data_IF_993262085001
#
_entry.id   IF_993262085001
#
_cell.length_a   1.000
_cell.length_b   1.000
_cell.length_c   1.000
_cell.angle_alpha   90.00
_cell.angle_beta   90.00
_cell.angle_gamma   90.00
#
_symmetry.space_group_name_H-M   'P 1'
#
loop_
_entity.id
_entity.type
_entity.pdbx_description
1 polymer ?
#
# COMPACT_ATOMS: atom_id res chain seq x y z
N UNK A 1 16.69 9.80 -48.77
CA UNK A 1 18.08 9.68 -48.15
C UNK A 1 17.57 11.20 -47.03
N UNK A 2 17.44 10.61 -46.02
CA UNK A 2 17.34 12.19 -44.95
C UNK A 2 17.38 11.66 -43.95
N UNK A 3 18.92 11.18 -43.28
CA UNK A 3 19.00 10.97 -41.59
C UNK A 3 18.30 11.88 -41.02
N UNK A 4 17.80 10.82 -39.65
CA UNK A 4 17.53 11.39 -38.54
C UNK A 4 18.33 11.08 -37.39
N UNK A 5 19.57 11.34 -37.59
CA UNK A 5 20.72 10.36 -36.02
C UNK A 5 20.32 11.16 -34.84
N UNK A 6 19.35 10.41 -34.09
CA UNK A 6 19.93 11.17 -32.71
C UNK A 6 20.52 10.32 -31.90
N UNK A 7 21.79 10.93 -31.77
CA UNK A 7 22.43 10.92 -30.85
C UNK A 7 22.48 10.44 -29.40
N UNK A 8 22.39 9.27 -29.02
CA UNK A 8 21.78 8.98 -27.79
C UNK A 8 23.62 9.55 -26.81
N UNK A 9 23.47 10.16 -25.92
CA UNK A 9 24.07 10.62 -24.94
C UNK A 9 24.54 9.60 -23.96
N UNK A 10 25.31 8.53 -24.00
CA UNK A 10 25.59 8.05 -23.02
C UNK A 10 26.14 8.92 -21.64
N UNK A 11 24.87 8.44 -20.33
CA UNK A 11 24.93 8.88 -19.66
C UNK A 11 26.43 8.46 -18.64
N UNK A 12 27.12 9.00 -18.19
CA UNK A 12 28.10 8.33 -17.20
C UNK A 12 27.62 8.50 -15.75
N UNK A 13 27.68 7.39 -14.97
CA UNK A 13 27.32 6.60 -13.99
C UNK A 13 29.01 7.52 -12.92
N UNK A 14 28.49 8.32 -11.79
CA UNK A 14 29.65 8.91 -11.00
C UNK A 14 30.31 7.49 -10.18
N UNK A 15 31.23 7.65 -9.83
CA UNK A 15 31.89 6.85 -9.29
C UNK A 15 31.70 6.18 -7.96
N UNK A 16 30.89 7.21 -6.76
CA UNK A 16 30.18 7.23 -6.00
C UNK A 16 29.21 5.79 -5.65
N UNK A 17 29.22 5.16 -6.83
CA UNK A 17 27.39 4.55 -6.92
C UNK A 17 27.90 3.13 -6.51
N UNK A 18 28.92 2.52 -5.96
CA UNK A 18 29.46 1.33 -5.73
C UNK A 18 29.24 0.76 -4.64
N UNK A 19 28.32 1.05 -3.61
CA UNK A 19 28.38 0.82 -2.30
C UNK A 19 27.32 -0.14 -2.16
N UNK A 20 26.70 -0.69 -3.26
CA UNK A 20 25.43 -1.66 -3.02
C UNK A 20 26.45 -3.31 -2.90
N UNK A 21 25.85 -4.11 -2.11
CA UNK A 21 26.03 -4.89 -1.61
C UNK A 21 26.47 -6.34 -2.83
N UNK A 22 25.92 -6.20 -3.78
CA UNK A 22 25.61 -6.83 -5.39
C UNK A 22 26.77 -6.86 -6.28
N UNK A 23 27.28 -5.52 -5.85
CA UNK A 23 28.20 -4.83 -6.96
C UNK A 23 29.86 -5.43 -6.24
N UNK A 24 29.58 -6.10 -4.52
CA UNK A 24 31.15 -6.99 -4.09
C UNK A 24 31.34 -8.02 -4.53
N UNK A 25 29.92 -8.90 -5.68
CA UNK A 25 29.95 -10.46 -5.85
C UNK A 25 29.69 -10.54 -7.11
N UNK A 26 29.40 -9.60 -7.73
CA UNK A 26 29.59 -9.70 -9.86
C UNK A 26 30.83 -9.66 -10.31
N UNK A 27 31.28 -9.98 -10.90
CA UNK A 27 32.59 -10.14 -11.45
C UNK A 27 32.18 -9.22 -12.89
N UNK A 28 32.62 -7.68 -12.41
CA UNK A 28 32.19 -6.59 -14.18
C UNK A 28 32.99 -7.05 -14.76
N UNK A 29 32.71 -6.85 -15.99
CA UNK A 29 33.81 -7.15 -17.02
C UNK A 29 34.27 -5.72 -17.25
N UNK A 30 35.74 -6.13 -18.06
CA UNK A 30 36.66 -4.82 -18.27
C UNK A 30 36.00 -3.70 -19.02
N UNK A 31 34.51 -3.51 -19.55
CA UNK A 31 34.09 -2.40 -19.52
C UNK A 31 33.00 -1.72 -19.54
N UNK A 32 32.68 -2.24 -18.34
CA UNK A 32 31.29 -2.13 -17.38
C UNK A 32 29.81 -2.56 -18.21
N UNK A 33 29.69 -3.03 -18.84
CA UNK A 33 28.28 -3.55 -19.50
C UNK A 33 27.66 -5.02 -18.50
N UNK A 34 26.46 -4.55 -18.64
CA UNK A 34 26.19 -5.73 -17.95
C UNK A 34 24.63 -6.15 -18.41
N UNK A 35 24.78 -6.75 -19.28
CA UNK A 35 23.32 -7.45 -20.53
C UNK A 35 22.81 -8.62 -19.65
N UNK A 36 21.32 -8.15 -19.53
CA UNK A 36 20.38 -9.76 -19.54
C UNK A 36 19.43 -9.33 -20.32
N UNK A 37 19.41 -10.19 -21.23
CA UNK A 37 18.37 -10.07 -22.73
C UNK A 37 17.08 -10.52 -22.16
N UNK A 38 16.31 -9.77 -22.24
CA UNK A 38 15.02 -9.64 -22.76
C UNK A 38 13.94 -9.05 -23.93
N UNK A 39 13.55 -9.76 -24.38
CA UNK A 39 13.43 -9.53 -25.67
C UNK A 39 12.27 -8.76 -25.68
N UNK A 40 11.79 -7.20 -25.63
CA UNK A 40 11.40 -6.29 -25.62
C UNK A 40 11.95 -5.00 -25.64
N UNK A 41 12.20 -5.30 -27.13
CA UNK A 41 12.92 -3.91 -27.91
C UNK A 41 11.75 -3.62 -28.92
N UNK A 42 11.56 -2.64 -28.73
CA UNK A 42 10.49 -1.67 -30.12
C UNK A 42 9.29 -1.64 -29.31
N UNK A 43 9.33 -0.80 -28.04
CA UNK A 43 8.59 0.47 -27.65
C UNK A 43 8.86 1.23 -26.33
N UNK A 44 9.65 2.23 -26.65
CA UNK A 44 9.75 2.69 -25.00
C UNK A 44 9.89 2.67 -23.64
N UNK A 45 10.23 1.29 -23.60
CA UNK A 45 11.07 0.91 -22.35
C UNK A 45 12.30 0.11 -21.99
N UNK A 46 13.10 0.88 -20.83
CA UNK A 46 14.75 0.62 -21.01
C UNK A 46 14.35 -1.00 -19.88
N UNK A 47 14.58 -1.73 -20.21
CA UNK A 47 15.37 -3.03 -19.00
C UNK A 47 16.70 -2.96 -18.89
N UNK A 48 17.49 -2.23 -18.07
CA UNK A 48 18.76 -3.20 -17.24
C UNK A 48 18.59 -1.95 -15.95
N UNK A 49 18.79 -2.99 -14.80
CA UNK A 49 19.47 -2.73 -13.41
C UNK A 49 18.27 -1.75 -12.54
N UNK A 50 16.67 -1.56 -12.68
CA UNK A 50 16.38 -1.23 -12.42
C UNK A 50 15.45 -2.15 -10.79
N UNK A 51 15.74 -3.40 -10.82
CA UNK A 51 15.20 -4.05 -9.68
C UNK A 51 16.45 -3.54 -8.24
N UNK A 52 17.00 -3.33 -8.18
CA UNK A 52 18.42 -2.78 -7.41
C UNK A 52 18.05 -1.40 -6.94
N UNK A 53 17.62 -0.70 -7.68
CA UNK A 53 17.44 0.57 -7.11
C UNK A 53 16.17 1.13 -6.24
N UNK A 54 16.86 1.54 -5.10
CA UNK A 54 15.80 2.15 -3.85
C UNK A 54 14.96 2.81 -4.31
N UNK A 55 13.37 2.98 -3.85
CA UNK A 55 12.08 3.95 -4.21
C UNK A 55 13.01 5.86 -4.38
N UNK A 56 14.06 6.22 -3.54
CA UNK A 56 14.57 7.29 -3.40
C UNK A 56 15.27 7.56 -4.88
N UNK A 57 16.15 6.73 -5.47
CA UNK A 57 16.88 6.92 -7.17
C UNK A 57 15.52 6.52 -7.96
N UNK A 58 14.38 5.79 -8.00
CA UNK A 58 13.52 5.33 -8.88
C UNK A 58 13.19 7.43 -8.95
N UNK A 59 12.67 7.47 -7.85
CA UNK A 59 12.17 9.26 -8.03
C UNK A 59 13.14 10.28 -8.13
N UNK A 60 14.87 10.48 -7.95
CA UNK A 60 15.46 11.09 -9.19
C UNK A 60 15.75 10.69 -10.20
N UNK A 61 15.63 9.20 -10.65
CA UNK A 61 15.61 9.12 -12.01
C UNK A 61 14.01 9.71 -12.88
N UNK A 62 12.94 9.93 -12.11
CA UNK A 62 11.37 10.18 -12.61
C UNK A 62 11.69 11.62 -13.26
N UNK A 63 12.24 12.35 -12.21
CA UNK A 63 12.51 13.98 -12.34
C UNK A 63 13.16 14.05 -13.60
N UNK A 64 14.44 13.40 -13.47
CA UNK A 64 15.17 13.43 -14.70
C UNK A 64 14.75 13.13 -16.23
N UNK A 65 14.28 11.97 -16.29
CA UNK A 65 13.25 11.05 -17.32
C UNK A 65 12.30 11.84 -17.96
N UNK A 66 11.76 13.01 -17.39
CA UNK A 66 11.53 13.92 -18.18
C UNK A 66 9.48 13.52 -17.68
N UNK A 67 9.25 12.74 -15.98
CA UNK A 67 7.96 12.56 -16.14
C UNK A 67 7.52 10.83 -16.67
N UNK A 68 7.82 10.55 -17.07
CA UNK A 68 8.00 9.22 -17.59
C UNK A 68 7.55 8.01 -16.93
N UNK A 69 6.43 6.91 -17.00
CA UNK A 69 6.05 6.53 -16.30
C UNK A 69 7.32 5.14 -16.19
N UNK A 70 7.38 4.13 -14.70
CA UNK A 70 8.01 2.81 -14.62
C UNK A 70 7.27 2.14 -14.97
N UNK A 71 7.64 0.74 -15.23
CA UNK A 71 6.90 -0.27 -15.08
C UNK A 71 6.52 -0.51 -13.14
N UNK A 72 4.55 -0.56 -13.51
CA UNK A 72 4.06 -1.29 -12.65
C UNK A 72 4.89 -1.65 -11.05
N UNK A 73 5.46 -1.10 -10.18
CA UNK A 73 5.95 -1.72 -9.11
C UNK A 73 5.02 -2.38 -7.92
N UNK A 74 3.47 -1.79 -7.49
CA UNK A 74 2.68 -2.36 -6.97
C UNK A 74 1.71 -2.76 -7.75
N UNK A 75 1.07 -3.71 -7.60
CA UNK A 75 0.12 -4.03 -8.09
C UNK A 75 -0.97 -4.58 -6.84
N UNK A 76 -1.69 -3.93 -7.04
CA UNK A 76 -2.68 -4.35 -5.84
C UNK A 76 -4.09 -4.81 -6.31
N UNK A 77 -4.42 -5.91 -5.62
CA UNK A 77 -5.71 -6.95 -5.86
C UNK A 77 -6.75 -7.12 -5.25
N UNK A 78 -8.02 -6.24 -5.90
CA UNK A 78 -9.04 -6.60 -4.99
C UNK A 78 -9.92 -7.57 -5.56
N UNK A 79 -9.27 -8.32 -4.85
CA UNK A 79 -10.12 -9.62 -5.42
C UNK A 79 -11.13 -10.53 -5.74
N UNK A 80 -12.36 -9.82 -4.32
CA UNK A 80 -13.66 -9.73 -4.11
C UNK A 80 -14.11 -8.23 -3.30
N UNK A 81 -15.23 -7.95 -3.92
CA UNK A 81 -16.25 -7.36 -3.18
C UNK A 81 -16.42 -7.87 -1.64
N UNK A 82 -16.41 -9.08 -1.54
CA UNK A 82 -17.29 -9.61 -0.46
C UNK A 82 -16.50 -9.64 0.86
N UNK A 83 -17.79 -9.24 2.04
CA UNK A 83 -16.84 -8.76 3.30
C UNK A 83 -17.84 -9.73 4.13
N UNK A 84 -17.56 -10.24 5.30
CA UNK A 84 -18.44 -10.81 6.32
C UNK A 84 -18.13 -9.69 7.67
N UNK A 85 -17.55 -8.19 7.52
CA UNK A 85 -17.65 -7.28 8.57
C UNK A 85 -18.32 -5.99 7.85
N UNK A 86 -18.80 -5.19 8.87
CA UNK A 86 -19.45 -4.03 9.03
C UNK A 86 -18.81 -2.73 9.13
N UNK A 87 -17.40 -3.02 8.68
CA UNK A 87 -16.40 -1.82 9.71
C UNK A 87 -17.14 -0.60 9.13
N UNK A 88 -16.86 0.14 9.92
CA UNK A 88 -17.61 1.84 10.69
C UNK A 88 -16.95 3.04 9.88
N UNK A 89 -15.73 3.01 9.56
CA UNK A 89 -15.15 3.79 8.68
C UNK A 89 -14.85 2.83 7.00
N UNK A 90 -15.58 1.97 7.06
CA UNK A 90 -14.88 1.14 5.43
C UNK A 90 -15.83 2.29 4.30
N UNK A 91 -14.64 2.27 3.41
CA UNK A 91 -15.52 3.05 1.94
C UNK A 91 -16.59 2.15 1.36
N UNK A 92 -16.40 0.69 1.52
CA UNK A 92 -16.97 -0.05 0.23
C UNK A 92 -18.53 -0.02 1.28
N UNK A 93 -18.45 -0.65 2.71
CA UNK A 93 -19.75 -1.03 2.97
C UNK A 93 -19.85 0.18 4.40
N UNK A 94 -19.20 0.92 4.53
CA UNK A 94 -19.80 1.46 6.26
C UNK A 94 -20.82 2.84 5.63
N UNK A 95 -21.17 3.17 6.91
CA UNK A 95 -22.72 4.15 6.84
C UNK A 95 -22.57 4.54 5.14
N UNK A 96 -21.70 5.13 4.57
CA UNK A 96 -21.65 5.84 2.94
C UNK A 96 -21.30 4.77 2.55
N UNK A 97 -20.80 3.73 2.31
CA UNK A 97 -20.20 3.08 1.35
C UNK A 97 -20.55 2.69 0.22
N UNK A 98 -19.94 2.72 -1.00
CA UNK A 98 -20.28 2.83 -2.20
C UNK A 98 -20.84 1.54 -2.87
N UNK A 99 -20.43 0.56 -2.23
CA UNK A 99 -21.47 -0.56 -2.17
C UNK A 99 -22.69 -0.86 -1.60
N UNK A 100 -23.32 0.76 -1.04
CA UNK A 100 -24.62 0.03 -0.13
C UNK A 100 -25.31 0.79 -1.44
N UNK A 101 -25.33 1.52 -2.48
CA UNK A 101 -26.03 1.88 -3.81
C UNK A 101 -26.71 0.55 -4.05
N UNK A 102 -27.87 0.67 -4.16
CA UNK A 102 -28.69 -0.26 -5.56
C UNK A 102 -28.11 -0.07 -6.93
N UNK A 103 -27.54 -1.29 -7.13
CA UNK A 103 -26.95 -1.43 -9.19
C UNK A 103 -25.47 -1.21 -9.09
N UNK A 104 -25.09 -0.91 -8.07
CA UNK A 104 -23.31 -0.98 -7.58
C UNK A 104 -23.10 -2.29 -6.91
N UNK A 105 -24.16 -2.67 -6.24
CA UNK A 105 -24.38 -4.27 -5.69
C UNK A 105 -24.24 -5.72 -6.41
N UNK A 106 -23.12 -6.29 -6.45
CA UNK A 106 -22.98 -7.64 -6.66
C UNK A 106 -22.90 -8.51 -8.26
N UNK A 107 -22.85 -7.64 -9.05
CA UNK A 107 -23.52 -8.08 -10.14
C UNK A 107 -22.06 -7.85 -11.13
N UNK A 108 -20.67 -7.14 -10.46
CA UNK A 108 -19.61 -7.57 -10.90
C UNK A 108 -19.17 -9.00 -10.56
N UNK A 109 -19.08 -9.95 -11.95
CA UNK A 109 -18.69 -11.50 -11.24
C UNK A 109 -16.78 -11.16 -11.24
N UNK A 110 -16.57 -12.22 -10.11
CA UNK A 110 -14.84 -11.55 -9.54
C UNK A 110 -14.51 -12.47 -10.72
N UNK A 111 -13.62 -12.33 -11.74
CA UNK A 111 -12.65 -13.06 -12.22
C UNK A 111 -12.28 -14.33 -11.67
N UNK A 112 -12.52 -15.42 -12.17
CA UNK A 112 -12.07 -16.90 -12.01
C UNK A 112 -10.92 -16.99 -11.82
N UNK A 113 -10.33 -18.09 -10.92
CA UNK A 113 -8.84 -18.62 -9.98
C UNK A 113 -8.09 -18.22 -11.69
N UNK A 114 -8.50 -19.17 -13.01
CA UNK A 114 -7.62 -19.27 -14.21
C UNK A 114 -7.54 -18.00 -14.63
N UNK A 115 -8.06 -16.36 -14.61
CA UNK A 115 -8.04 -15.70 -14.98
C UNK A 115 -6.99 -14.85 -13.97
N UNK A 116 -7.30 -15.06 -12.89
CA UNK A 116 -6.11 -14.62 -12.01
C UNK A 116 -5.00 -15.09 -12.00
N UNK A 117 -4.39 -16.21 -12.57
CA UNK A 117 -3.57 -16.95 -12.36
C UNK A 117 -2.71 -16.76 -13.91
N UNK A 118 -3.61 -16.40 -14.89
CA UNK A 118 -3.00 -16.03 -15.83
C UNK A 118 -2.67 -14.31 -16.04
N UNK A 119 -3.84 -13.32 -15.47
CA UNK A 119 -2.86 -12.30 -15.16
C UNK A 119 -1.71 -12.01 -14.02
N UNK A 120 -1.51 -12.97 -13.14
CA UNK A 120 -0.13 -13.24 -12.63
C UNK A 120 0.90 -13.39 -13.45
N UNK A 121 0.75 -14.33 -14.11
CA UNK A 121 1.74 -15.17 -15.40
C UNK A 121 1.76 -13.93 -16.57
N UNK A 122 1.02 -13.14 -17.05
CA UNK A 122 1.28 -11.86 -17.65
C UNK A 122 2.29 -10.75 -16.99
N UNK A 123 2.14 -10.92 -15.57
CA UNK A 123 2.86 -9.32 -15.11
C UNK A 123 4.13 -9.85 -14.13
N UNK A 124 4.60 -11.47 -14.02
CA UNK A 124 5.04 -11.83 -13.13
C UNK A 124 6.63 -11.81 -13.88
N UNK A 125 7.01 -11.10 -15.03
CA UNK A 125 7.42 -10.62 -15.60
C UNK A 125 8.63 -9.55 -15.21
N UNK A 126 8.11 -8.75 -14.60
CA UNK A 126 8.79 -7.54 -14.49
C UNK A 126 8.69 -7.63 -12.82
N UNK A 127 8.61 -8.65 -12.17
CA UNK A 127 8.31 -8.83 -10.38
C UNK A 127 7.52 -7.76 -9.89
N UNK A 128 6.34 -7.67 -10.00
CA UNK A 128 5.53 -6.56 -8.87
C UNK A 128 5.47 -7.20 -7.64
N UNK A 129 5.49 -6.18 -6.45
CA UNK A 129 5.11 -6.83 -5.24
C UNK A 129 3.13 -6.76 -5.33
N UNK A 130 2.66 -7.98 -5.04
CA UNK A 130 1.59 -8.20 -5.09
C UNK A 130 0.74 -7.91 -3.40
N UNK A 131 -0.40 -6.96 -3.70
CA UNK A 131 -1.24 -6.54 -2.48
C UNK A 131 -2.36 -7.16 -2.80
N UNK A 132 -3.03 -8.36 -2.09
CA UNK A 132 -3.80 -8.95 -2.22
C UNK A 132 -4.97 -8.14 -1.20
N UNK A 133 -6.08 -7.74 -1.93
CA UNK A 133 -7.07 -6.56 -0.49
C UNK A 133 -8.36 -6.89 -1.26
N UNK A 134 -9.68 -6.35 -1.24
CA UNK A 134 -10.94 -6.17 -1.61
C UNK A 134 -11.64 -6.05 -0.68
N UNK A 135 -12.77 -6.74 -0.11
CA UNK A 135 -13.85 -6.60 0.82
C UNK A 135 -13.15 -7.43 2.12
N UNK A 136 -13.01 -8.85 1.73
CA UNK A 136 -12.31 -9.47 2.81
C UNK A 136 -11.87 -11.18 1.68
N UNK A 137 -10.21 -10.56 1.03
CA UNK A 137 -9.90 -12.06 0.11
C UNK A 137 -9.65 -13.27 1.06
N UNK A 138 -9.71 -13.71 2.00
CA UNK A 138 -9.98 -15.24 2.34
C UNK A 138 -11.98 -15.60 2.05
N UNK A 139 -12.21 -14.88 1.32
CA UNK A 139 -13.76 -15.04 0.96
C UNK A 139 -13.91 -15.27 0.02
N UNK A 140 -12.81 -15.31 -1.01
CA UNK A 140 -12.94 -15.74 -1.96
C UNK A 140 -12.71 -17.06 -2.62
N UNK A 141 -13.69 -17.88 -3.43
CA UNK A 141 -14.09 -18.95 -3.46
C UNK A 141 -12.30 -19.40 -4.21
N UNK A 142 -11.73 -20.38 -4.03
CA UNK A 142 -10.60 -20.44 -4.21
C UNK A 142 -8.65 -19.78 -4.39
N UNK A 143 -9.17 -18.78 -3.47
CA UNK A 143 -7.87 -18.22 -2.85
C UNK A 143 -6.83 -18.68 -2.63
N UNK A 144 -7.25 -20.09 -1.90
CA UNK A 144 -6.04 -20.82 -1.92
C UNK A 144 -4.50 -21.09 -3.00
N UNK A 145 -5.50 -21.21 -4.19
CA UNK A 145 -4.59 -21.50 -5.31
C UNK A 145 -4.36 -20.16 -6.06
N UNK A 146 -4.77 -18.94 -5.79
CA UNK A 146 -4.25 -18.07 -6.47
C UNK A 146 -3.14 -17.20 -5.35
N UNK A 147 -3.14 -17.55 -4.20
CA UNK A 147 -2.08 -17.43 -3.05
C UNK A 147 -0.79 -18.16 -3.68
N UNK A 148 -1.00 -19.69 -3.90
CA UNK A 148 -0.09 -20.41 -4.34
C UNK A 148 0.59 -20.54 -5.70
N UNK A 149 -0.40 -19.90 -6.40
CA UNK A 149 0.14 -19.50 -7.86
C UNK A 149 1.24 -18.16 -7.68
N UNK A 150 0.72 -16.92 -7.11
CA UNK A 150 1.88 -16.24 -7.19
C UNK A 150 3.06 -16.30 -5.92
N UNK A 151 2.37 -17.12 -5.28
CA UNK A 151 4.04 -17.86 -4.39
C UNK A 151 4.97 -18.31 -5.98
N UNK A 152 4.25 -19.38 -6.05
CA UNK A 152 5.24 -20.16 -7.09
C UNK A 152 5.73 -19.34 -8.39
N UNK A 153 5.01 -18.57 -8.40
CA UNK A 153 5.59 -17.21 -9.65
C UNK A 153 6.56 -16.35 -9.04
N UNK A 154 7.07 -16.79 -7.62
CA UNK A 154 8.13 -15.96 -7.52
C UNK A 154 8.04 -14.29 -7.50
N UNK A 155 6.86 -14.15 -6.80
CA UNK A 155 6.50 -12.47 -6.46
C UNK A 155 6.40 -12.92 -4.70
N UNK A 156 6.42 -11.21 -4.46
CA UNK A 156 6.03 -10.83 -3.38
C UNK A 156 4.53 -10.50 -2.98
N UNK A 157 3.85 -11.71 -1.90
CA UNK A 157 2.69 -11.37 -1.19
C UNK A 157 2.19 -11.02 -0.16
N UNK A 158 1.95 -9.54 -0.50
CA UNK A 158 1.41 -9.03 0.93
C UNK A 158 -0.23 -9.28 0.78
N UNK A 159 -0.80 -9.71 2.04
CA UNK A 159 -2.11 -9.30 1.85
C UNK A 159 -2.89 -8.42 3.12
N UNK A 160 -3.64 -7.98 3.24
CA UNK A 160 -4.71 -6.89 3.94
C UNK A 160 -5.81 -7.78 4.61
N UNK A 161 -6.27 -8.26 5.83
CA UNK A 161 -7.11 -9.19 6.23
C UNK A 161 -7.56 -8.61 7.15
N UNK A 162 -9.29 -8.99 7.27
CA UNK A 162 -9.81 -8.09 9.03
C UNK A 162 -9.32 -9.87 9.91
N UNK A 163 -8.76 -10.74 9.69
CA UNK A 163 -8.34 -11.76 10.53
C UNK A 163 -9.19 -13.37 10.80
N UNK A 164 -10.40 -12.72 10.37
CA UNK A 164 -11.68 -13.54 10.69
C UNK A 164 -11.64 -15.21 10.30
N UNK A 165 -10.55 -15.17 8.64
CA UNK A 165 -10.79 -16.26 8.17
C UNK A 165 -9.31 -17.55 8.01
N UNK A 166 -8.31 -16.45 8.88
CA UNK A 166 -6.95 -16.89 8.84
C UNK A 166 -6.69 -18.38 9.25
N UNK A 167 -7.87 -18.27 10.46
CA UNK A 167 -7.93 -19.92 11.33
C UNK A 167 -8.05 -20.99 10.13
N UNK A 168 -8.63 -20.63 9.25
CA UNK A 168 -9.52 -21.60 8.10
C UNK A 168 -8.26 -21.88 7.35
N UNK A 169 -7.58 -20.85 6.89
CA UNK A 169 -6.04 -20.91 5.49
C UNK A 169 -5.04 -20.69 6.41
N UNK A 170 -5.06 -21.29 7.52
CA UNK A 170 -3.55 -20.86 8.52
C UNK A 170 -2.43 -21.60 7.38
N UNK A 171 -2.47 -22.91 7.02
CA UNK A 171 -0.76 -23.48 6.54
C UNK A 171 -1.54 -23.01 5.12
N UNK A 172 -1.81 -22.65 4.43
CA UNK A 172 -1.90 -21.51 2.78
C UNK A 172 -1.34 -20.37 3.21
N UNK A 173 -1.82 -19.56 4.27
CA UNK A 173 -1.25 -18.44 4.39
C UNK A 173 0.43 -18.73 4.99
N UNK A 174 0.74 -19.10 5.91
CA UNK A 174 1.40 -19.70 6.42
C UNK A 174 2.86 -20.14 5.02
N UNK A 175 2.82 -20.75 3.99
CA UNK A 175 3.07 -21.10 3.20
C UNK A 175 3.36 -20.12 1.86
N UNK A 176 2.31 -20.15 1.50
CA UNK A 176 2.28 -18.94 0.23
C UNK A 176 2.45 -17.43 0.40
N UNK A 177 2.44 -16.60 2.05
CA UNK A 177 2.25 -15.24 1.65
C UNK A 177 3.39 -14.97 2.75
N UNK A 178 3.91 -13.95 2.33
CA UNK A 178 4.96 -12.92 2.55
C UNK A 178 4.97 -12.14 3.93
N UNK A 179 3.99 -11.48 4.18
CA UNK A 179 3.23 -10.72 4.70
C UNK A 179 2.27 -10.34 4.68
N UNK A 180 1.80 -10.45 6.36
CA UNK A 180 0.05 -10.13 6.70
C UNK A 180 -0.10 -9.09 7.17
N UNK A 181 -0.75 -8.26 7.38
CA UNK A 181 -1.54 -7.34 7.79
C UNK A 181 -2.90 -7.51 8.11
N UNK A 182 -2.71 -7.99 9.27
CA UNK A 182 -4.11 -7.94 10.33
C UNK A 182 -4.68 -6.64 10.69
N UNK A 183 -5.84 -6.45 10.53
CA UNK A 183 -7.01 -5.27 11.04
C UNK A 183 -7.09 -5.42 11.95
N UNK A 184 -6.91 -4.85 13.03
CA UNK A 184 -7.20 -4.55 14.61
C UNK A 184 -7.12 -3.05 14.66
N UNK A 185 -8.41 -2.46 15.52
CA UNK A 185 -8.86 -1.15 15.91
C UNK A 185 -8.70 -0.67 17.34
N UNK A 186 -8.19 -1.83 18.42
CA UNK A 186 -8.27 -1.31 19.72
C UNK A 186 -8.08 -2.84 19.96
N UNK A 187 -8.50 -2.49 21.80
CA UNK A 187 -9.03 -3.80 22.88
C UNK A 187 -10.27 -4.54 22.06
N UNK A 188 -10.24 -5.59 22.55
CA UNK A 188 -11.60 -6.49 21.92
C UNK A 188 -12.60 -5.82 21.90
N UNK A 189 -13.48 -5.37 22.60
CA UNK A 189 -14.71 -3.95 23.07
C UNK A 189 -14.69 -2.85 22.03
N UNK A 190 -13.74 -2.63 21.49
CA UNK A 190 -13.42 -1.23 21.01
C UNK A 190 -13.42 -1.84 19.45
N UNK A 191 -13.13 -3.13 19.45
CA UNK A 191 -12.03 -3.53 17.92
C UNK A 191 -13.58 -3.64 17.33
N UNK A 192 -14.46 -4.30 17.73
CA UNK A 192 -15.97 -5.54 17.91
C UNK A 192 -16.65 -3.78 17.59
N UNK A 193 -16.57 -3.31 18.31
CA UNK A 193 -17.64 -1.93 17.84
C UNK A 193 -17.30 -1.28 16.83
N UNK A 194 -16.18 -1.25 16.21
CA UNK A 194 -15.29 -0.63 15.06
C UNK A 194 -15.66 -1.07 13.83
N UNK A 195 -15.46 -2.65 13.82
CA UNK A 195 -15.69 -3.77 12.87
C UNK A 195 -16.80 -4.37 12.51
N UNK A 196 -17.87 -3.68 13.57
CA UNK A 196 -19.42 -3.89 13.35
C UNK A 196 -20.00 -5.37 13.44
N UNK A 197 -18.92 -6.07 14.11
CA UNK A 197 -19.54 -7.75 14.37
C UNK A 197 -18.72 -7.96 15.35
N UNK A 198 -19.93 -8.60 16.55
CA UNK A 198 -19.16 -9.55 17.64
C UNK A 198 -18.36 -10.44 17.55
N UNK A 199 -17.45 -10.84 18.56
CA UNK A 199 -16.55 -11.14 18.42
C UNK A 199 -15.22 -11.84 17.25
N UNK A 200 -14.71 -10.64 16.43
CA UNK A 200 -13.99 -10.87 15.46
C UNK A 200 -13.03 -10.50 15.83
N UNK A 201 -12.32 -10.06 17.22
CA UNK A 201 -11.39 -9.49 17.54
C UNK A 201 -10.57 -11.16 18.19
N UNK A 202 -11.88 -12.01 18.22
CA UNK A 202 -11.24 -13.32 19.22
C UNK A 202 -10.53 -14.01 17.53
N UNK A 203 -11.87 -14.05 17.18
CA UNK A 203 -11.64 -14.96 15.86
C UNK A 203 -10.18 -14.24 14.56
N UNK A 204 -9.77 -13.43 14.78
CA UNK A 204 -8.54 -12.91 14.75
C UNK A 204 -7.11 -12.86 15.57
N UNK A 205 -7.24 -13.06 16.27
CA UNK A 205 -6.27 -13.28 17.55
C UNK A 205 -6.77 -15.28 17.41
N UNK A 206 -7.35 -16.14 17.23
CA UNK A 206 -7.34 -17.65 17.04
C UNK A 206 -6.55 -17.15 15.65
N UNK A 207 -6.86 -16.55 14.55
CA UNK A 207 -6.44 -16.84 13.17
C UNK A 207 -4.79 -16.67 13.27
N UNK A 208 -4.36 -15.36 13.84
CA UNK A 208 -2.64 -15.14 13.90
C UNK A 208 -2.59 -16.41 14.63
N UNK A 209 -2.78 -16.95 15.83
CA UNK A 209 -2.26 -18.08 16.45
C UNK A 209 -2.58 -19.08 16.20
N UNK A 210 -3.14 -19.30 14.98
CA UNK A 210 -3.37 -20.56 14.07
C UNK A 210 -1.88 -20.52 13.08
N UNK A 211 -1.81 -19.29 12.26
CA UNK A 211 -0.46 -19.20 11.18
C UNK A 211 0.69 -19.56 12.13
N UNK A 212 0.77 -18.94 13.16
CA UNK A 212 1.90 -19.07 14.23
C UNK A 212 2.32 -20.39 14.13
N UNK A 213 0.84 -21.54 14.43
CA UNK A 213 1.16 -22.96 14.64
C UNK A 213 1.74 -23.20 13.30
N UNK A 214 1.02 -23.28 12.43
CA UNK A 214 1.31 -23.32 11.24
C UNK A 214 2.73 -23.40 10.87
N UNK A 215 3.35 -22.43 10.67
CA UNK A 215 4.65 -21.74 10.57
C UNK A 215 5.20 -23.01 11.20
N UNK A 216 5.27 -22.90 12.91
CA UNK A 216 6.26 -24.01 13.52
C UNK A 216 5.99 -25.59 12.85
N UNK A 217 4.76 -25.78 12.55
CA UNK A 217 4.59 -27.04 11.91
C UNK A 217 4.97 -27.42 10.71
N UNK A 218 4.70 -26.80 10.28
CA UNK A 218 5.63 -26.30 8.72
C UNK A 218 7.02 -26.48 8.73
N UNK A 219 8.00 -26.38 9.66
CA UNK A 219 9.03 -25.57 9.97
C UNK A 219 9.64 -24.39 9.24
N UNK A 220 8.90 -23.53 8.94
CA UNK A 220 8.80 -22.03 8.00
C UNK A 220 9.78 -21.51 8.67
N UNK A 221 11.27 -21.47 8.24
CA UNK A 221 11.97 -20.67 8.84
C UNK A 221 12.48 -19.36 8.14
N UNK A 222 11.64 -18.83 7.15
CA UNK A 222 11.45 -17.31 6.60
C UNK A 222 11.33 -16.39 7.81
N UNK A 223 11.42 -15.37 7.61
CA UNK A 223 10.25 -14.45 8.39
C UNK A 223 9.27 -14.17 7.71
N UNK A 224 8.51 -14.42 8.62
CA UNK A 224 6.80 -13.68 7.63
C UNK A 224 6.43 -12.77 8.54
N UNK A 225 6.38 -11.44 8.76
CA UNK A 225 5.83 -10.60 9.18
C UNK A 225 4.35 -10.48 9.65
N UNK A 226 3.80 -10.41 10.69
CA UNK A 226 2.44 -10.13 10.74
C UNK A 226 2.30 -8.90 11.50
N UNK A 227 1.53 -7.47 10.97
CA UNK A 227 1.38 -6.37 11.57
C UNK A 227 0.00 -6.27 11.55
N UNK A 228 -0.24 -5.21 13.16
CA UNK A 228 -1.55 -5.01 13.21
C UNK A 228 -2.00 -3.83 12.81
N UNK A 229 -2.72 -3.53 11.95
CA UNK A 229 -3.54 -2.62 11.15
C UNK A 229 -4.47 -1.51 12.33
N UNK A 230 -4.30 -0.41 12.68
CA UNK A 230 -5.23 0.14 13.25
C UNK A 230 -5.50 1.60 12.56
N UNK A 231 -6.86 1.59 12.10
CA UNK A 231 -7.47 2.68 11.48
C UNK A 231 -7.87 3.74 12.53
N UNK A 232 -6.83 5.10 12.26
CA UNK A 232 -7.58 6.37 13.68
C UNK A 232 -8.42 6.80 13.09
N UNK A 233 -9.26 6.88 14.34
CA UNK A 233 -10.46 7.53 13.95
C UNK A 233 -11.52 8.25 15.14
N UNK A 234 -11.96 9.16 15.13
CA UNK A 234 -12.76 9.68 16.60
C UNK A 234 -13.34 8.87 17.29
N UNK A 235 -13.94 7.39 17.06
CA UNK A 235 -14.44 6.31 17.67
C UNK A 235 -13.36 5.55 18.59
N UNK A 236 -12.10 5.71 18.12
CA UNK A 236 -11.01 4.80 18.63
C UNK A 236 -10.00 5.10 18.84
N UNK A 237 -9.23 6.77 18.75
CA UNK A 237 -7.73 7.03 19.10
C UNK A 237 -7.52 7.26 20.64
N UNK A 238 -8.77 6.67 21.62
CA UNK A 238 -8.40 7.02 23.10
C UNK A 238 -7.85 5.81 23.54
N UNK A 239 -7.72 4.41 22.36
CA UNK A 239 -7.56 3.10 22.88
C UNK A 239 -6.03 2.49 22.39
N UNK A 240 -5.51 3.76 21.33
CA UNK A 240 -4.47 3.62 20.84
C UNK A 240 -2.91 3.31 22.22
N UNK A 241 -2.82 3.75 23.58
CA UNK A 241 -2.23 3.48 24.40
C UNK A 241 -1.60 2.12 24.68
N UNK A 242 -3.15 1.13 24.55
CA UNK A 242 -3.57 0.23 24.59
C UNK A 242 -3.08 -0.99 24.07
N UNK A 243 -2.67 -0.43 22.52
CA UNK A 243 -2.14 -1.14 21.62
C UNK A 243 -0.88 -1.92 21.59
N UNK A 244 -0.17 -1.50 22.77
CA UNK A 244 1.14 -2.46 23.19
C UNK A 244 0.73 -3.64 23.96
N UNK A 245 -0.40 -3.61 24.44
CA UNK A 245 -0.85 -4.95 25.41
C UNK A 245 -1.81 -5.80 24.25
N UNK A 246 -2.25 -4.72 23.46
CA UNK A 246 -3.00 -5.87 22.24
C UNK A 246 -1.78 -6.79 21.37
N UNK A 247 -0.97 -6.40 21.17
CA UNK A 247 0.20 -6.79 20.42
C UNK A 247 0.98 -7.86 21.18
N UNK A 248 0.90 -7.33 22.07
CA UNK A 248 1.91 -8.66 23.12
C UNK A 248 0.58 -10.11 23.62
N UNK A 249 -0.65 -9.73 23.25
CA UNK A 249 -1.96 -10.95 23.50
C UNK A 249 -1.57 -11.62 22.67
N UNK A 250 -1.64 -10.92 21.23
CA UNK A 250 -1.53 -11.62 19.67
C UNK A 250 -0.53 -12.10 19.32
N UNK A 251 0.56 -11.72 20.27
CA UNK A 251 2.23 -12.50 19.99
C UNK A 251 2.56 -11.91 18.92
N UNK A 252 2.45 -10.26 18.71
CA UNK A 252 2.87 -9.85 17.51
C UNK A 252 3.44 -8.24 18.14
N UNK A 253 4.85 -8.42 17.54
CA UNK A 253 5.35 -7.17 17.50
C UNK A 253 5.03 -5.24 16.57
N UNK A 254 4.40 -6.03 15.24
CA UNK A 254 4.37 -4.66 14.19
C UNK A 254 3.10 -4.21 14.62
N UNK A 255 2.88 -2.81 14.67
CA UNK A 255 2.14 -2.15 14.80
C UNK A 255 1.87 -0.94 13.96
N UNK A 256 0.61 -0.92 13.06
CA UNK A 256 0.62 0.68 12.55
C UNK A 256 -0.26 1.15 12.96
N UNK A 257 -0.26 2.47 12.80
CA UNK A 257 -1.49 3.31 13.02
C UNK A 257 -1.59 4.06 11.29
N UNK A 258 -2.74 3.85 10.95
CA UNK A 258 -3.18 4.47 9.87
C UNK A 258 -3.84 5.64 10.17
N UNK A 259 -3.74 6.65 9.68
CA UNK A 259 -5.02 7.68 9.82
C UNK A 259 -5.74 7.19 8.93
N UNK A 260 -7.56 7.27 9.58
CA UNK A 260 -8.36 7.31 8.89
C UNK A 260 -8.99 7.91 7.48
N UNK A 261 -8.77 7.89 6.30
CA UNK A 261 -8.87 8.68 5.09
C UNK A 261 -10.44 9.05 5.26
N UNK A 262 -10.64 10.28 5.13
CA UNK A 262 -12.23 10.91 5.06
C UNK A 262 -12.37 11.98 4.19
N UNK A 263 -13.19 12.51 4.31
CA UNK A 263 -13.70 14.52 3.65
C UNK A 263 -14.71 14.52 3.85
N UNK A 264 -15.01 15.78 3.75
CA UNK A 264 -16.88 16.60 3.83
C UNK A 264 -17.47 16.45 2.21
N UNK A 265 -19.06 16.44 2.40
CA UNK A 265 -19.70 16.47 1.46
C UNK A 265 -19.21 17.56 0.36
N UNK A 266 -18.54 18.37 0.96
CA UNK A 266 -18.23 19.41 0.29
C UNK A 266 -17.33 18.90 -1.29
N UNK A 267 -16.15 18.66 -0.35
CA UNK A 267 -15.24 18.03 -0.99
C UNK A 267 -15.71 17.03 -1.87
N UNK A 268 -16.86 15.79 -1.55
CA UNK A 268 -17.44 14.64 -2.61
C UNK A 268 -17.74 15.76 -3.62
N UNK A 269 -18.47 16.66 -3.66
CA UNK A 269 -19.50 17.23 -4.85
C UNK A 269 -18.06 17.98 -5.65
N UNK A 270 -17.43 18.42 -4.68
CA UNK A 270 -16.31 19.44 -5.95
C UNK A 270 -15.41 18.04 -6.59
N UNK A 271 -15.03 16.64 -6.02
CA UNK A 271 -14.42 15.63 -7.36
C UNK A 271 -15.36 15.25 -7.69
N UNK A 272 -16.95 15.10 -7.67
CA UNK A 272 -17.88 14.61 -8.75
C UNK A 272 -17.41 15.72 -9.82
N UNK A 273 -17.99 17.00 -9.79
CA UNK A 273 -17.70 18.09 -10.77
C UNK A 273 -16.59 17.95 -11.50
N UNK A 274 -15.47 17.61 -10.54
CA UNK A 274 -14.12 17.53 -11.72
C UNK A 274 -13.85 16.27 -11.76
N UNK A 275 -14.36 15.34 -11.52
CA UNK A 275 -14.51 13.94 -12.38
C UNK A 275 -15.48 14.07 -13.73
N UNK A 276 -16.22 14.66 -13.74
CA UNK A 276 -17.50 14.50 -14.85
C UNK A 276 -16.59 15.80 -16.07
N UNK A 277 -16.00 17.16 -15.48
CA UNK A 277 -15.19 17.89 -16.12
C UNK A 277 -13.74 17.42 -17.09
N UNK A 278 -13.48 16.74 -16.41
CA UNK A 278 -11.98 16.10 -16.87
C UNK A 278 -11.94 14.89 -17.61
N UNK A 279 -13.15 14.30 -16.85
CA UNK A 279 -13.42 12.35 -17.43
C UNK A 279 -14.47 11.79 -18.32
N UNK A 280 -14.92 13.28 -18.49
CA UNK A 280 -16.86 12.28 -18.65
C UNK A 280 -17.53 10.95 -17.74
N UNK A 281 -16.65 11.00 -16.60
CA UNK A 281 -17.11 10.07 -15.95
C UNK A 281 -18.00 10.81 -14.43
N UNK A 282 -18.94 9.58 -14.32
CA UNK A 282 -19.71 9.85 -12.89
C UNK A 282 -19.38 9.28 -11.86
N UNK A 283 -18.96 9.85 -10.85
CA UNK A 283 -18.33 9.22 -9.76
C UNK A 283 -19.82 8.12 -9.21
N UNK A 284 -18.87 6.94 -8.76
CA UNK A 284 -19.95 6.07 -8.02
C UNK A 284 -18.61 5.91 -6.70
N UNK A 285 -18.25 5.20 -6.00
CA UNK A 285 -17.17 5.59 -5.18
C UNK A 285 -17.06 6.68 -4.20
N UNK A 286 -16.71 8.10 -4.71
CA UNK A 286 -17.00 9.28 -4.42
C UNK A 286 -17.33 9.53 -2.86
N UNK A 287 -18.79 9.01 -2.68
CA UNK A 287 -19.34 8.67 -1.31
C UNK A 287 -18.85 7.99 -0.38
N UNK A 288 -17.95 6.93 -0.48
CA UNK A 288 -17.62 5.86 0.19
C UNK A 288 -16.90 5.99 1.73
N UNK A 289 -16.04 7.55 1.16
CA UNK A 289 -15.33 7.90 2.70
C UNK A 289 -15.70 9.35 3.08
N UNK A 290 -17.40 9.49 2.50
CA UNK A 290 -17.80 10.95 3.64
C UNK A 290 -18.05 10.49 5.23
N UNK A 291 -17.67 11.78 5.80
CA UNK A 291 -17.89 11.42 7.11
C UNK A 291 -18.20 12.83 7.75
N UNK A 292 -19.56 13.12 8.22
CA UNK A 292 -19.61 14.16 9.09
C UNK A 292 -18.54 14.74 9.73
N UNK A 293 -18.02 15.87 10.10
CA UNK A 293 -16.67 16.49 10.63
C UNK A 293 -16.83 15.92 12.37
N UNK A 294 -16.10 14.77 12.77
CA UNK A 294 -16.28 14.87 14.10
C UNK A 294 -15.09 15.41 14.75
N UNK A 295 -14.79 16.19 15.86
CA UNK A 295 -13.42 16.87 16.17
C UNK A 295 -12.72 15.41 16.84
N UNK A 296 -11.28 15.59 17.19
CA UNK A 296 -10.53 15.11 17.74
C UNK A 296 -9.46 15.61 18.24
N UNK A 297 -9.40 15.82 19.90
CA UNK A 297 -8.54 16.03 20.71
C UNK A 297 -7.05 15.94 19.86
N UNK A 298 -6.53 17.08 19.22
CA UNK A 298 -4.88 16.96 18.86
C UNK A 298 -3.90 16.84 19.90
N UNK A 299 -4.38 16.82 20.90
CA UNK A 299 -3.15 17.33 22.29
C UNK A 299 -3.46 15.85 22.44
N UNK A 300 -4.72 14.60 22.89
CA UNK A 300 -4.94 13.52 23.69
C UNK A 300 -4.49 12.67 22.48
N UNK A 301 -4.82 12.71 21.31
CA UNK A 301 -3.87 12.18 20.26
C UNK A 301 -2.67 12.14 19.89
N UNK A 302 -2.10 12.82 20.10
CA UNK A 302 -0.23 13.42 20.15
C UNK A 302 0.04 12.54 21.12
N UNK A 303 -0.41 12.85 22.10
CA UNK A 303 0.01 12.19 23.82
C UNK A 303 -0.09 10.53 23.43
N UNK A 304 -1.37 9.63 22.91
CA UNK A 304 -1.75 8.78 22.54
C UNK A 304 -0.32 8.18 21.72
N UNK A 305 -0.46 8.88 20.84
CA UNK A 305 0.61 8.25 19.79
C UNK A 305 1.40 7.98 20.28
N UNK A 306 2.55 9.16 21.28
CA UNK A 306 3.98 9.04 21.77
C UNK A 306 3.98 8.43 22.53
N UNK A 307 2.71 7.80 23.51
CA UNK A 307 3.05 6.40 24.63
C UNK A 307 3.00 4.98 23.69
N UNK A 308 3.56 5.28 22.82
CA UNK A 308 3.50 4.25 21.80
C UNK A 308 5.13 3.72 21.59
N UNK A 309 6.42 5.01 21.75
CA UNK A 309 7.33 5.32 21.71
C UNK A 309 7.97 4.71 22.42
N UNK A 310 7.62 4.72 23.90
CA UNK A 310 8.24 4.69 24.67
C UNK A 310 8.39 2.82 25.23
N UNK A 311 7.69 2.31 23.80
CA UNK A 311 7.48 0.97 24.53
C UNK A 311 8.06 0.09 23.78
N UNK A 312 9.62 -0.60 24.23
CA UNK A 312 10.56 -1.37 23.43
C UNK A 312 9.82 -2.95 23.38
N UNK A 313 8.99 -3.02 23.50
CA UNK A 313 8.42 -4.64 23.03
C UNK A 313 7.47 -4.18 21.47
N UNK A 314 7.18 -3.24 21.13
CA UNK A 314 6.93 -3.08 19.75
C UNK A 314 7.32 -2.43 18.74
N UNK A 315 7.32 -2.88 17.56
CA UNK A 315 7.81 -1.52 16.23
C UNK A 315 6.19 -1.09 16.14
N UNK A 316 6.55 0.36 15.81
CA UNK A 316 5.47 1.21 15.92
C UNK A 316 5.31 2.32 14.21
N UNK A 317 4.37 2.11 13.66
CA UNK A 317 4.51 3.42 12.77
C UNK A 317 3.48 4.19 12.67
N UNK A 318 3.66 5.13 12.06
CA UNK A 318 2.37 6.42 11.92
C UNK A 318 2.05 6.59 10.61
N UNK A 319 1.33 6.36 9.79
CA UNK A 319 0.78 6.44 8.52
C UNK A 319 0.04 7.41 8.41
N UNK A 320 0.16 9.00 7.72
CA UNK A 320 1.43 9.35 7.31
C UNK A 320 2.11 9.88 9.22
N UNK A 321 3.23 9.71 8.47
CA UNK A 321 4.15 10.80 9.92
C UNK A 321 3.99 12.33 9.93
N UNK A 322 3.25 12.50 10.57
CA UNK A 322 3.05 14.44 11.12
C UNK A 322 3.44 14.80 12.07
N UNK A 323 3.77 16.14 12.47
CA UNK A 323 4.13 16.66 13.35
C UNK A 323 2.20 17.21 13.88
N UNK A 324 2.59 17.43 15.06
CA UNK A 324 1.49 17.68 16.20
C UNK A 324 0.40 18.63 15.70
N UNK A 325 0.70 19.98 14.54
CA UNK A 325 -0.38 20.67 14.12
C UNK A 325 -0.87 20.30 12.58
N UNK A 326 -0.16 19.46 12.06
CA UNK A 326 -0.10 18.87 11.22
C UNK A 326 -1.15 17.71 11.36
N UNK A 327 -0.95 16.57 12.22
CA UNK A 327 -1.86 15.87 12.70
C UNK A 327 -3.43 16.50 13.33
N UNK A 328 -3.42 17.51 14.17
CA UNK A 328 -4.84 17.98 14.48
C UNK A 328 -5.33 19.03 13.00
N UNK A 329 -5.07 19.15 12.13
CA UNK A 329 -5.41 19.42 11.07
C UNK A 329 -5.52 18.56 9.93
N UNK A 330 -5.24 17.38 10.39
CA UNK A 330 -5.83 15.80 9.50
C UNK A 330 -7.42 16.06 9.57
N UNK A 331 -7.90 16.21 11.38
CA UNK A 331 -9.07 16.11 11.88
C UNK A 331 -10.26 16.98 11.69
N UNK A 332 -9.11 18.13 11.85
CA UNK A 332 -10.17 19.61 12.31
C UNK A 332 -10.52 20.53 10.67
N UNK A 333 -9.41 20.18 10.06
CA UNK A 333 -9.40 20.95 8.56
C UNK A 333 -9.61 19.98 7.61
N UNK A 334 -10.53 18.82 7.07
CA UNK A 334 -10.23 18.01 5.99
C UNK A 334 -9.87 18.62 4.71
N UNK A 335 -10.14 19.79 4.04
CA UNK A 335 -10.05 20.56 2.83
C UNK A 335 -8.86 21.47 3.20
N UNK A 336 -7.79 21.43 4.19
CA UNK A 336 -6.63 21.84 4.47
C UNK A 336 -5.74 20.67 3.90
N UNK A 337 -4.44 20.92 2.74
CA UNK A 337 -3.55 20.08 2.22
C UNK A 337 -2.51 19.92 3.82
N UNK A 338 -2.36 18.88 3.92
CA UNK A 338 -1.28 18.47 4.81
C UNK A 338 -0.21 17.17 4.71
N UNK A 339 -0.66 17.05 3.31
CA UNK A 339 0.02 16.40 2.31
C UNK A 339 1.14 17.04 1.53
N UNK A 340 1.86 15.92 0.71
CA UNK A 340 2.60 16.33 -0.29
C UNK A 340 1.49 17.38 -1.24
N UNK A 341 2.17 18.15 -2.28
CA UNK A 341 1.34 19.03 -3.75
C UNK A 341 0.55 17.79 -4.82
N UNK A 342 1.45 16.61 -4.59
CA UNK A 342 1.23 15.46 -6.23
C UNK A 342 1.29 14.35 -5.68
N UNK A 343 0.02 13.39 -6.16
CA UNK A 343 -0.16 12.31 -5.99
C UNK A 343 0.78 11.53 -6.89
N UNK A 344 1.83 10.62 -6.24
CA UNK A 344 2.75 9.80 -7.37
C UNK A 344 2.00 7.98 -7.04
N UNK A 345 1.20 7.88 -6.92
CA UNK A 345 0.63 6.65 -6.70
C UNK A 345 0.41 5.69 -8.68
N UNK A 346 0.14 7.08 -9.44
CA UNK A 346 -0.19 6.80 -10.97
C UNK A 346 1.22 6.47 -11.24
N UNK A 347 2.30 6.19 -10.94
CA UNK A 347 3.10 6.03 -11.73
C UNK A 347 4.23 4.79 -11.08
N UNK A 348 3.87 3.80 -10.11
CA UNK A 348 4.64 3.28 -9.16
C UNK A 348 2.83 1.97 -8.91
N UNK A 349 1.77 2.18 -8.78
CA UNK A 349 1.20 1.45 -8.23
C UNK A 349 -0.25 1.77 -9.33
N UNK A 350 -0.55 0.53 -9.70
CA UNK A 350 -2.34 0.39 -10.16
C UNK A 350 -3.08 -0.68 -9.31
N UNK A 351 -4.39 -0.55 -9.40
CA UNK A 351 -5.16 -1.35 -8.47
C UNK A 351 -6.18 -2.11 -9.67
N UNK A 352 -6.21 -3.49 -9.45
CA UNK A 352 -7.13 -4.44 -10.00
C UNK A 352 -8.32 -4.69 -9.45
N UNK A 353 -9.87 -4.45 -9.82
CA UNK A 353 -10.45 -4.83 -8.95
C UNK A 353 -11.37 -6.29 -10.06
N UNK A 354 -12.15 -6.35 -8.72
CA UNK A 354 -12.80 -7.82 -8.70
C UNK A 354 -13.18 -8.31 -10.45
N UNK A 355 -13.25 -8.10 -11.13
CA UNK A 355 -14.10 -7.82 -12.74
C UNK A 355 -13.02 -7.24 -13.53
N UNK A 356 -11.33 -7.02 -13.04
CA UNK A 356 -10.35 -6.69 -13.77
C UNK A 356 -10.57 -5.19 -14.42
N UNK A 357 -11.48 -4.77 -14.12
CA UNK A 357 -11.26 -3.12 -14.09
C UNK A 357 -10.10 -2.99 -13.59
N UNK A 358 -9.40 -1.57 -14.24
CA UNK A 358 -7.80 -1.55 -13.48
C UNK A 358 -8.19 -0.29 -13.88
N UNK A 359 -7.53 0.81 -12.14
CA UNK A 359 -7.24 1.96 -11.71
C UNK A 359 -6.32 2.14 -11.06
N UNK A 360 -6.02 3.74 -10.46
CA UNK A 360 -4.78 4.42 -10.15
C UNK A 360 -5.31 4.01 -8.27
N UNK A 361 -6.03 4.13 -8.24
CA UNK A 361 -6.85 4.34 -6.62
C UNK A 361 -7.84 2.97 -6.13
N UNK A 362 -7.64 2.81 -5.58
CA UNK A 362 -7.51 1.05 -4.79
C UNK A 362 -9.50 1.88 -3.94
N UNK A 363 -9.26 2.59 -3.10
CA UNK A 363 -10.15 3.31 -2.58
C UNK A 363 -11.40 3.71 -3.15
N UNK A 364 -11.20 4.93 -4.45
CA UNK A 364 -11.76 5.37 -4.92
C UNK A 364 -11.47 5.05 -6.50
N UNK A 365 -12.35 3.98 -7.39
CA UNK A 365 -11.88 3.48 -8.07
C UNK A 365 -12.11 3.97 -9.33
N UNK A 366 -13.30 5.19 -9.26
CA UNK A 366 -14.06 5.80 -9.92
C UNK A 366 -13.87 6.26 -12.15
N UNK A 367 -12.24 6.45 -11.86
CA UNK A 367 -11.80 6.23 -13.53
C UNK A 367 -11.21 5.02 -13.52
N UNK A 368 -11.53 3.80 -14.46
CA UNK A 368 -11.34 2.95 -15.13
C UNK A 368 -10.09 3.34 -16.04
N UNK A 369 -8.73 2.95 -16.65
CA UNK A 369 -8.12 3.17 -17.02
C UNK A 369 -8.33 1.65 -18.10
N UNK A 370 -8.60 0.58 -17.87
CA UNK A 370 -8.65 -0.42 -18.59
C UNK A 370 -9.32 -1.74 -17.94
N UNK A 371 -9.39 -2.76 -18.57
CA UNK A 371 -9.75 -4.17 -18.20
C UNK A 371 -8.96 -5.58 -18.60
N UNK A 372 -8.29 -5.79 -17.37
CA UNK A 372 -7.21 -7.05 -17.99
C UNK A 372 -7.71 -8.34 -18.26
N UNK A 373 -9.11 -8.30 -18.42
CA UNK A 373 -9.65 -9.66 -19.42
C UNK A 373 -9.34 -8.98 -21.26
N UNK A 374 -8.86 -7.78 -21.40
CA UNK A 374 -8.98 -7.60 -22.55
C UNK A 374 -7.62 -7.33 -23.14
N UNK A 375 -7.00 -6.76 -22.24
CA UNK A 375 -5.65 -5.94 -22.96
C UNK A 375 -4.60 -6.57 -21.74
N UNK A 376 -3.61 -6.51 -22.30
CA UNK A 376 -2.43 -6.62 -21.00
C UNK A 376 -2.31 -5.74 -20.20
N UNK A 377 -1.62 -5.78 -18.91
CA UNK A 377 -1.17 -4.35 -17.79
C UNK A 377 -0.49 -3.39 -18.58
N UNK A 378 0.24 -3.81 -19.26
CA UNK A 378 0.96 -2.80 -19.85
C UNK A 378 0.81 -2.07 -20.71
N UNK A 379 -0.35 -2.85 -21.42
CA UNK A 379 -0.67 -2.04 -22.70
C UNK A 379 -2.37 -0.84 -22.00
N UNK A 380 -2.81 -1.46 -20.84
CA UNK A 380 -3.49 -0.53 -19.73
C UNK A 380 -2.78 0.66 -19.19
N UNK A 381 -1.23 0.46 -18.67
CA UNK A 381 -0.67 1.38 -18.07
C UNK A 381 -0.42 2.45 -19.08
N UNK A 382 0.27 2.11 -20.62
CA UNK A 382 0.50 2.73 -21.29
C UNK A 382 -0.75 3.71 -22.33
N UNK A 383 -1.76 3.25 -21.96
CA UNK A 383 -2.98 3.88 -22.84
C UNK A 383 -3.21 5.54 -22.76
N UNK A 384 -4.05 6.04 -23.60
CA UNK A 384 -4.51 7.33 -23.68
C UNK A 384 -4.78 7.62 -22.30
N UNK A 385 -5.81 7.04 -21.84
CA UNK A 385 -6.70 6.90 -20.18
C UNK A 385 -5.46 7.25 -19.04
N UNK A 386 -4.43 6.29 -18.92
CA UNK A 386 -3.68 6.23 -18.30
C UNK A 386 -2.60 7.89 -18.42
N UNK A 387 -2.55 7.80 -19.30
CA UNK A 387 -1.61 9.31 -19.66
C UNK A 387 -2.47 10.67 -19.28
N UNK A 388 -3.58 10.85 -19.42
CA UNK A 388 -4.74 11.21 -19.25
C UNK A 388 -4.95 11.95 -17.72
N UNK A 389 -5.07 10.88 -16.91
CA UNK A 389 -5.15 11.12 -15.51
C UNK A 389 -4.10 11.38 -14.93
N UNK A 390 -2.55 10.82 -15.57
CA UNK A 390 -1.15 11.24 -14.58
C UNK A 390 -1.22 12.90 -15.12
N UNK A 391 -1.11 13.20 -16.33
CA UNK A 391 -1.56 14.44 -16.16
C UNK A 391 -2.51 15.75 -15.47
N UNK A 392 -3.56 15.00 -15.64
CA UNK A 392 -4.52 15.71 -14.56
C UNK A 392 -4.21 15.68 -13.14
N UNK A 393 -3.46 14.59 -12.59
CA UNK A 393 -2.81 14.67 -11.13
C UNK A 393 -2.00 15.15 -10.83
N UNK A 394 -1.06 15.64 -11.81
CA UNK A 394 -0.08 15.76 -12.17
C UNK A 394 -0.50 17.95 -11.84
N UNK A 395 -1.29 18.17 -12.94
CA UNK A 395 -1.57 19.36 -13.19
C UNK A 395 -2.06 20.05 -11.19
N UNK A 396 -3.13 19.09 -10.96
CA UNK A 396 -4.24 19.50 -9.31
C UNK A 396 -4.75 17.92 -9.13
N UNK A 397 -5.09 18.09 -7.94
CA UNK A 397 -5.06 16.69 -6.85
C UNK A 397 -6.65 17.13 -6.75
N UNK A 398 -7.27 15.79 -6.75
CA UNK A 398 -9.21 16.06 -6.11
C UNK A 398 -8.79 16.32 -5.48
N UNK A 399 -10.43 17.17 -4.54
CA UNK A 399 -10.17 17.73 -3.39
C UNK A 399 -10.56 16.17 -2.07
N UNK A 400 -11.01 15.26 -2.50
CA UNK A 400 -11.01 13.81 -1.78
C UNK A 400 -9.75 13.54 -1.81
N UNK A 401 -8.63 13.77 -2.30
CA UNK A 401 -7.01 13.12 -1.93
C UNK A 401 -6.22 13.49 -0.93
N UNK A 402 -6.71 14.83 -0.24
CA UNK A 402 -6.23 15.47 0.46
C UNK A 402 -6.16 14.94 1.81
N UNK A 403 -6.72 13.94 2.58
CA UNK A 403 -6.15 13.04 3.37
C UNK A 403 -6.01 11.40 2.94
N UNK A 404 -5.78 11.39 1.71
CA UNK A 404 -5.82 10.07 1.07
C UNK A 404 -3.79 9.81 1.86
N UNK A 405 -3.93 8.41 2.79
CA UNK A 405 -2.57 8.21 3.43
C UNK A 405 -0.96 7.60 1.86
N UNK A 406 -1.84 7.15 0.78
CA UNK A 406 -1.14 6.74 -0.05
C UNK A 406 0.05 7.95 -0.59
N UNK A 407 -0.34 8.66 -0.67
CA UNK A 407 0.19 9.73 -0.69
C UNK A 407 1.42 10.27 -0.28
N UNK A 408 1.76 9.86 1.08
CA UNK A 408 2.47 9.20 2.03
C UNK A 408 3.80 8.49 0.95
N UNK A 409 3.23 7.41 0.75
CA UNK A 409 3.92 6.10 0.49
C UNK A 409 5.03 6.41 -0.54
N UNK A 410 5.07 7.24 -1.85
CA UNK A 410 6.02 7.58 -2.46
C UNK A 410 6.46 8.93 -2.46
N UNK A 411 7.12 9.54 -1.53
CA UNK A 411 7.68 10.84 -1.12
C UNK A 411 8.38 11.30 -2.79
N UNK A 412 7.83 12.11 -3.13
CA UNK A 412 8.61 13.47 -4.16
C UNK A 412 8.96 13.91 -3.18
N UNK A 413 10.34 14.16 -3.68
CA UNK A 413 11.42 15.31 -2.67
C UNK A 413 10.82 15.46 -1.34
N UNK A 414 11.10 15.22 -0.58
CA UNK A 414 11.69 15.31 0.90
C UNK A 414 12.28 14.03 1.47
N UNK A 415 13.38 13.82 2.15
CA UNK A 415 14.17 13.30 2.62
C UNK A 415 13.54 12.68 4.03
N UNK A 416 12.07 12.44 3.98
CA UNK A 416 11.01 12.28 4.85
C UNK A 416 10.91 10.42 5.31
N UNK A 417 11.02 9.86 4.64
CA UNK A 417 11.55 8.44 4.55
C UNK A 417 12.64 8.52 5.35
N UNK A 418 13.71 9.18 5.21
CA UNK A 418 14.69 9.10 5.93
C UNK A 418 14.77 10.59 7.30
N UNK A 419 13.56 10.89 7.05
CA UNK A 419 13.50 11.85 8.20
C UNK A 419 12.95 10.69 9.18
N UNK A 420 11.84 10.16 9.25
CA UNK A 420 11.52 8.99 10.19
C UNK A 420 12.70 8.22 10.84
N UNK A 421 13.74 8.16 9.84
CA UNK A 421 15.23 7.74 10.01
C UNK A 421 16.16 8.76 10.71
N UNK A 422 16.40 9.91 10.31
CA UNK A 422 16.88 11.24 11.36
C UNK A 422 15.60 12.08 12.04
N UNK A 423 14.77 11.48 12.58
CA UNK A 423 13.83 11.66 13.75
C UNK A 423 14.11 10.87 14.99
N UNK A 424 14.02 9.70 14.41
CA UNK A 424 15.26 8.25 15.40
C UNK A 424 16.34 8.89 15.47
N UNK A 425 17.52 9.78 14.08
CA UNK A 425 18.09 9.74 14.50
C UNK A 425 18.84 11.32 15.21
N UNK A 426 17.31 12.03 15.11
CA UNK A 426 17.52 13.18 15.91
C UNK A 426 17.51 12.89 17.64
N UNK A 427 16.30 12.02 17.43
CA UNK A 427 16.15 11.51 18.90
C UNK A 427 17.07 10.69 19.53
N UNK A 428 17.92 10.14 19.06
CA UNK A 428 19.39 9.38 19.28
C UNK A 428 20.15 10.59 19.61
N UNK A 429 20.31 11.61 18.41
CA UNK A 429 21.21 12.65 18.92
C UNK A 429 20.95 13.54 19.99
N UNK A 430 19.27 13.31 20.69
CA UNK A 430 19.27 14.02 22.08
C UNK A 430 19.34 13.07 23.13
N UNK A 431 19.73 11.69 23.07
CA UNK A 431 20.51 11.33 24.21
C UNK A 431 19.98 10.46 24.97
N UNK A 432 19.64 9.36 24.32
CA UNK A 432 18.88 7.96 24.68
C UNK A 432 20.79 7.22 24.09
N UNK A 433 21.42 6.97 24.51
CA UNK A 433 22.65 5.67 24.08
C UNK A 433 22.22 4.63 24.73
N UNK A 434 21.81 3.70 23.74
CA UNK A 434 21.48 2.24 23.49
C UNK A 434 22.56 1.24 22.11
N UNK A 435 22.63 0.64 22.32
CA UNK A 435 24.06 -0.25 21.10
C UNK A 435 22.92 -1.07 20.31
N UNK A 436 21.61 -1.32 21.00
CA UNK A 436 20.75 -2.38 20.62
C UNK A 436 20.19 -1.95 18.93
N UNK A 437 19.89 -0.63 18.95
CA UNK A 437 19.30 -0.35 18.15
C UNK A 437 19.86 -0.16 16.92
N UNK A 438 21.10 0.13 16.91
CA UNK A 438 22.34 -0.12 15.89
C UNK A 438 22.40 -0.95 14.77
N UNK A 439 21.68 -2.49 15.79
CA UNK A 439 22.36 -3.56 15.19
C UNK A 439 20.98 -4.29 14.77
N UNK A 440 20.49 -3.77 15.27
CA UNK A 440 18.48 -4.44 14.50
C UNK A 440 18.43 -3.41 13.34
N UNK A 441 18.28 -2.35 13.51
CA UNK A 441 18.20 -2.10 11.96
C UNK A 441 19.13 -2.33 10.51
N UNK A 442 20.36 -2.47 11.04
CA UNK A 442 21.44 -3.28 10.30
C UNK A 442 21.19 -4.50 9.64
N UNK A 443 20.11 -5.00 10.38
CA UNK A 443 19.66 -6.52 10.18
C UNK A 443 18.61 -6.97 9.26
N UNK A 444 17.85 -5.95 9.67
CA UNK A 444 16.27 -5.97 9.66
C UNK A 444 16.43 -4.78 8.19
N UNK A 445 16.75 -4.43 7.52
CA UNK A 445 16.80 -3.40 5.98
C UNK A 445 15.54 -3.62 5.10
N UNK A 446 15.41 -4.88 5.30
CA UNK A 446 13.73 -5.56 4.66
C UNK A 446 12.70 -5.27 5.12
N UNK A 447 12.41 -4.96 6.47
CA UNK A 447 11.03 -4.35 7.25
C UNK A 447 10.52 -3.14 6.23
N UNK A 448 11.40 -2.05 5.70
CA UNK A 448 11.69 -1.24 4.91
C UNK A 448 10.70 -1.64 3.80
N UNK A 449 11.62 -2.68 3.22
CA UNK A 449 11.26 -3.30 1.71
C UNK A 449 9.68 -3.93 1.36
N UNK A 450 8.94 -4.02 2.47
CA UNK A 450 7.75 -4.31 2.78
C UNK A 450 6.68 -3.53 2.65
N UNK A 451 7.00 -2.02 2.65
CA UNK A 451 6.05 -1.02 2.55
C UNK A 451 6.97 0.21 1.43
N UNK A 452 7.71 -0.03 1.01
CA UNK A 452 9.06 0.82 0.53
C UNK A 452 9.48 -0.34 -1.04
#
# INVERSE_FOLDING_TARGET
MGEHDAKLKRIRISHDCLECIHCRKGKVMKNGDVLARCKLRERTYIMDNMLDACPQHRFKLFEQRDKRAFLPYHIWIEITNTCNLKCRMCGQRGTYGYLNSPGLNMHRKNLSVEAWKQFIDDVRCFRPIILLRGGEPLLYPGIADVMRHISESNLFLSMDTNGTQLKRYAHEVAKYVDHINVSIDGPREVHDLIRGVPGTFDAAREGIAAVQAAQKELRIHRVQPISLNFVVSPDNYEAIPEMAHVAAELGVRDVMLTLCFFYSEAMEKDYEESLKRDFDVASRAGKGFRKEQRKIDARLLAGNIRSLLDHDKINFNLMPYLDDEALGNWFDEPSLLVSYDRCYAPWFLVNVMPDGDVNFCADIGDYVIGNVTQNSLLEIWTNEKAERFRERILKERFSICRRCVVNFLYPGNRCTALAGLRTASAIIKCGLKTPFFRKYWQKHEWLTHSFY
#
